data_IF_988651239766
#
_entry.id   IF_988651239766
#
_cell.length_a   1.000
_cell.length_b   1.000
_cell.length_c   1.000
_cell.angle_alpha   90.00
_cell.angle_beta   90.00
_cell.angle_gamma   90.00
#
_symmetry.space_group_name_H-M   'P 1'
#
loop_
_entity.id
_entity.type
_entity.pdbx_description
1 polymer ?
#
# COMPACT_ATOMS: atom_id res chain seq x y z
N UNK A 1 -0.79 6.34 -9.81
CA UNK A 1 -0.26 7.21 -10.47
C UNK A 1 -1.39 7.71 -11.81
N UNK A 2 -1.65 8.79 -12.06
CA UNK A 2 -2.38 9.07 -12.94
C UNK A 2 -1.76 9.33 -14.31
N UNK A 3 -2.12 7.92 -15.02
CA UNK A 3 -2.11 7.83 -16.56
C UNK A 3 -2.31 8.77 -17.19
N UNK A 4 -1.62 9.59 -18.33
CA UNK A 4 -1.34 10.37 -18.81
C UNK A 4 -2.18 9.98 -20.29
N UNK A 5 -2.37 8.74 -20.64
CA UNK A 5 -3.36 8.32 -22.23
C UNK A 5 -4.40 8.69 -21.75
N UNK A 6 -5.23 8.67 -20.23
CA UNK A 6 -6.56 8.75 -20.03
C UNK A 6 -7.04 10.22 -20.11
N UNK A 7 -6.40 10.75 -19.62
CA UNK A 7 -6.07 12.03 -20.21
C UNK A 7 -6.90 12.65 -21.39
N UNK A 8 -5.50 11.91 -22.17
CA UNK A 8 -5.57 12.31 -23.52
C UNK A 8 -7.41 11.52 -24.34
N UNK A 9 -8.04 10.27 -23.68
CA UNK A 9 -9.13 9.96 -23.95
C UNK A 9 -9.94 10.36 -23.43
N UNK A 10 -9.99 11.39 -22.60
CA UNK A 10 -10.93 12.16 -21.65
C UNK A 10 -11.00 13.62 -22.90
N UNK A 11 -9.91 14.27 -23.11
CA UNK A 11 -9.56 15.16 -24.00
C UNK A 11 -10.09 15.19 -25.43
N UNK A 12 -10.19 14.07 -25.91
CA UNK A 12 -10.75 13.76 -27.03
C UNK A 12 -12.18 13.50 -27.17
N UNK A 13 -12.68 12.97 -25.93
CA UNK A 13 -14.13 12.59 -25.86
C UNK A 13 -15.13 14.11 -25.62
N UNK A 14 -14.19 15.24 -24.86
CA UNK A 14 -14.67 15.69 -25.04
C UNK A 14 -14.61 17.11 -26.13
N UNK A 15 -13.70 17.10 -26.88
CA UNK A 15 -13.48 17.38 -27.91
C UNK A 15 -14.19 17.25 -28.92
N UNK A 16 -14.96 15.87 -29.29
CA UNK A 16 -16.34 15.24 -30.24
C UNK A 16 -17.29 15.68 -29.72
N UNK A 17 -17.59 16.05 -28.48
CA UNK A 17 -18.62 16.58 -28.28
C UNK A 17 -19.35 17.89 -28.10
N UNK A 18 -18.44 18.50 -28.76
CA UNK A 18 -18.93 20.28 -28.95
C UNK A 18 -19.28 20.63 -30.83
N UNK A 19 -20.15 20.28 -30.59
CA UNK A 19 -20.90 20.50 -32.38
C UNK A 19 -20.57 22.10 -32.53
N UNK A 20 -20.52 22.09 -33.77
CA UNK A 20 -19.82 23.75 -34.13
C UNK A 20 -20.97 24.85 -33.83
N UNK A 21 -22.36 24.10 -34.10
CA UNK A 21 -23.74 25.01 -33.43
C UNK A 21 -24.43 25.56 -32.27
N UNK A 22 -23.39 24.79 -31.36
CA UNK A 22 -23.78 24.89 -29.85
C UNK A 22 -23.21 26.06 -29.13
N UNK A 23 -22.02 27.40 -29.71
CA UNK A 23 -22.00 28.49 -28.58
C UNK A 23 -23.22 29.31 -28.11
N UNK A 24 -24.69 28.99 -28.79
CA UNK A 24 -25.89 29.30 -28.49
C UNK A 24 -26.12 28.78 -26.98
N UNK A 25 -26.02 27.71 -26.34
CA UNK A 25 -26.60 27.08 -25.64
C UNK A 25 -25.58 26.76 -24.40
N UNK A 26 -25.08 27.45 -23.76
CA UNK A 26 -24.07 27.32 -22.55
C UNK A 26 -23.69 26.02 -21.73
N UNK A 27 -25.59 25.99 -21.33
CA UNK A 27 -25.95 25.27 -20.46
C UNK A 27 -25.35 23.74 -20.93
N UNK A 28 -26.21 23.20 -22.40
CA UNK A 28 -26.16 22.25 -22.10
C UNK A 28 -24.39 21.52 -22.26
N UNK A 29 -23.39 22.39 -23.15
CA UNK A 29 -22.14 22.26 -23.17
C UNK A 29 -21.62 21.67 -21.94
N UNK A 30 -22.18 22.75 -20.47
CA UNK A 30 -21.79 22.77 -19.66
C UNK A 30 -22.30 21.21 -18.71
N UNK A 31 -23.74 21.00 -18.97
CA UNK A 31 -23.53 19.34 -18.28
C UNK A 31 -23.38 18.60 -18.97
N UNK A 32 -22.95 18.42 -20.40
CA UNK A 32 -22.42 17.24 -21.11
C UNK A 32 -20.50 17.18 -20.76
N UNK A 33 -20.31 18.58 -20.44
CA UNK A 33 -18.97 18.61 -19.71
C UNK A 33 -18.94 17.84 -18.68
N UNK A 34 -19.75 18.10 -17.40
CA UNK A 34 -20.08 17.64 -16.52
C UNK A 34 -19.79 16.15 -16.52
N UNK A 35 -20.93 15.58 -17.38
CA UNK A 35 -21.09 14.22 -17.54
C UNK A 35 -19.86 13.31 -18.04
N UNK A 36 -19.10 13.76 -18.51
CA UNK A 36 -18.03 13.51 -19.66
C UNK A 36 -17.01 13.25 -18.37
N UNK A 37 -16.27 14.45 -17.89
CA UNK A 37 -15.59 14.70 -16.38
C UNK A 37 -16.16 13.96 -15.56
N UNK A 38 -17.04 13.38 -15.05
CA UNK A 38 -17.79 12.59 -14.24
C UNK A 38 -17.48 11.16 -14.45
N UNK A 39 -17.93 10.86 -16.03
CA UNK A 39 -17.67 9.53 -16.56
C UNK A 39 -16.01 9.08 -16.69
N UNK A 40 -15.29 10.10 -16.93
CA UNK A 40 -13.86 10.02 -17.39
C UNK A 40 -12.94 9.54 -16.13
N UNK A 41 -13.44 10.42 -14.55
CA UNK A 41 -12.75 10.56 -13.57
C UNK A 41 -13.05 9.49 -12.88
N UNK A 42 -14.30 8.56 -13.01
CA UNK A 42 -14.73 7.38 -12.53
C UNK A 42 -14.09 6.54 -12.87
N UNK A 43 -13.34 6.42 -14.35
CA UNK A 43 -12.85 5.75 -14.98
C UNK A 43 -11.86 5.41 -14.89
N UNK A 44 -10.64 6.40 -14.49
CA UNK A 44 -9.64 6.76 -13.31
C UNK A 44 -9.81 5.54 -12.11
N UNK A 45 -9.08 5.16 -12.32
CA UNK A 45 -9.11 3.86 -10.92
C UNK A 45 -8.93 5.18 -9.80
N UNK A 46 -9.42 5.97 -9.33
CA UNK A 46 -9.27 6.90 -8.48
C UNK A 46 -9.50 5.81 -6.97
N UNK A 47 -8.53 5.35 -6.55
CA UNK A 47 -8.37 4.94 -5.07
C UNK A 47 -9.12 6.44 -3.92
N UNK A 48 -9.78 6.42 -3.50
CA UNK A 48 -10.16 7.81 -3.01
C UNK A 48 -9.34 7.90 -2.13
N UNK A 49 -8.98 9.33 -1.41
CA UNK A 49 -8.20 9.42 0.04
C UNK A 49 -8.55 8.45 0.91
N UNK A 50 -10.44 7.94 1.05
CA UNK A 50 -10.14 6.75 2.20
C UNK A 50 -9.71 5.63 1.85
N UNK A 51 -9.85 5.25 0.47
CA UNK A 51 -9.29 4.01 0.49
C UNK A 51 -7.71 3.58 0.48
N UNK A 52 -7.11 4.98 -0.15
CA UNK A 52 -5.46 5.12 0.38
C UNK A 52 -4.74 5.02 1.51
N UNK A 53 -5.91 5.71 2.45
CA UNK A 53 -5.53 5.77 4.38
C UNK A 53 -6.07 4.45 4.94
N UNK A 54 -6.85 3.42 4.02
CA UNK A 54 -7.21 2.33 4.77
C UNK A 54 -6.36 1.03 4.67
N UNK A 55 -5.38 1.00 3.20
CA UNK A 55 -4.85 0.73 2.48
C UNK A 55 -2.90 0.42 3.32
N UNK A 56 -2.99 1.79 4.06
CA UNK A 56 -1.74 2.66 4.86
C UNK A 56 -2.19 1.85 6.01
N UNK A 57 -3.04 2.34 6.46
CA UNK A 57 -3.34 1.72 7.88
C UNK A 57 -3.50 -0.01 8.40
N UNK A 58 -3.39 -0.70 7.11
CA UNK A 58 -3.38 -2.09 7.20
C UNK A 58 -1.91 -2.59 6.83
N UNK A 59 -0.97 -1.93 5.86
CA UNK A 59 0.47 -1.45 5.75
C UNK A 59 1.30 -1.50 7.39
N UNK A 60 0.62 -0.44 8.34
CA UNK A 60 1.49 -0.30 9.54
C UNK A 60 1.01 -1.17 10.50
N UNK A 61 -0.60 -1.77 10.32
CA UNK A 61 -0.63 -3.05 11.75
C UNK A 61 -0.12 -4.07 11.15
N UNK A 62 0.64 -4.57 9.86
CA UNK A 62 1.34 -5.90 9.22
C UNK A 62 2.68 -5.41 9.92
N UNK A 63 3.40 -4.46 9.72
CA UNK A 63 4.41 -3.95 10.37
C UNK A 63 4.38 -3.63 11.94
N UNK A 64 3.55 -3.61 12.76
CA UNK A 64 3.59 -3.45 14.25
C UNK A 64 3.58 -4.97 14.28
N UNK A 65 2.33 -5.98 13.57
CA UNK A 65 2.30 -7.55 13.58
C UNK A 65 4.16 -8.28 14.21
N UNK A 66 4.56 -8.14 12.60
CA UNK A 66 5.84 -8.48 12.00
C UNK A 66 6.58 -8.07 13.19
N UNK A 67 7.05 -6.74 13.96
CA UNK A 67 7.94 -6.42 15.19
C UNK A 67 7.15 -7.39 15.99
N UNK A 68 6.13 -7.47 16.38
CA UNK A 68 5.98 -8.37 17.36
C UNK A 68 5.69 -10.01 17.63
N UNK A 69 6.49 -10.37 16.40
CA UNK A 69 6.49 -11.60 15.83
C UNK A 69 8.07 -12.23 15.91
N UNK A 70 8.92 -10.71 15.12
CA UNK A 70 10.16 -10.68 15.40
C UNK A 70 10.82 -10.83 16.75
N UNK A 71 10.18 -10.02 18.22
CA UNK A 71 10.22 -10.19 19.20
C UNK A 71 10.19 -11.45 20.21
N UNK A 72 8.95 -11.93 19.20
CA UNK A 72 8.73 -13.59 20.22
C UNK A 72 9.89 -14.29 19.30
N UNK A 73 10.23 -14.71 18.31
CA UNK A 73 10.87 -15.41 17.45
C UNK A 73 12.52 -14.97 18.49
N UNK A 74 13.03 -14.17 18.76
CA UNK A 74 14.43 -13.97 19.54
C UNK A 74 13.84 -14.27 20.70
N UNK A 75 13.35 -14.14 21.49
CA UNK A 75 12.95 -14.52 23.09
C UNK A 75 13.33 -15.95 22.86
N UNK A 76 12.61 -16.83 22.12
CA UNK A 76 12.61 -18.11 22.08
C UNK A 76 13.77 -18.51 21.44
N UNK A 77 14.51 -17.92 20.58
CA UNK A 77 16.07 -18.36 19.88
C UNK A 77 17.15 -18.04 21.47
N UNK A 78 16.75 -17.16 22.30
CA UNK A 78 17.48 -16.86 23.49
C UNK A 78 17.51 -17.54 24.15
N UNK A 79 16.54 -18.12 24.82
CA UNK A 79 15.48 -19.11 25.80
C UNK A 79 16.66 -21.03 25.19
N UNK A 80 16.31 -20.95 23.97
CA UNK A 80 17.34 -22.46 23.29
C UNK A 80 18.36 -21.78 23.15
N UNK A 81 19.08 -21.12 23.38
CA UNK A 81 20.84 -20.57 23.25
C UNK A 81 21.25 -20.51 24.36
N UNK A 82 20.46 -20.44 25.71
CA UNK A 82 20.89 -20.43 26.87
C UNK A 82 21.68 -22.20 27.33
N UNK A 83 22.61 -21.74 27.88
CA UNK A 83 23.52 -23.16 27.59
C UNK A 83 23.24 -24.50 28.30
N UNK A 84 23.43 -25.46 27.81
CA UNK A 84 23.35 -26.87 28.47
C UNK A 84 24.41 -27.51 27.90
N UNK A 85 25.62 -27.21 29.42
CA UNK A 85 26.70 -27.80 29.22
C UNK A 85 27.74 -27.00 30.12
N UNK A 86 27.51 -26.94 31.49
CA UNK A 86 28.34 -26.25 32.57
C UNK A 86 28.67 -26.90 33.45
N UNK A 87 28.15 -27.99 33.82
CA UNK A 87 28.07 -28.80 34.44
C UNK A 87 28.41 -30.66 34.13
N UNK A 88 29.69 -30.83 33.65
CA UNK A 88 30.53 -31.93 33.86
C UNK A 88 31.61 -31.77 33.56
N UNK A 89 32.85 -31.94 34.48
CA UNK A 89 34.39 -32.26 34.57
C UNK A 89 35.30 -31.49 34.90
N UNK A 90 35.22 -31.29 35.90
CA UNK A 90 36.41 -30.81 36.91
C UNK A 90 36.52 -31.83 38.35
N UNK A 91 36.84 -33.09 37.66
CA UNK A 91 37.40 -33.85 39.12
C UNK A 91 38.66 -34.80 38.16
N UNK A 92 39.77 -34.61 37.83
CA UNK A 92 40.90 -35.88 37.81
C UNK A 92 42.06 -34.90 38.31
N UNK A 93 42.05 -34.84 39.34
CA UNK A 93 42.61 -34.24 40.16
C UNK A 93 44.44 -35.29 40.12
N UNK A 94 45.10 -35.01 39.43
CA UNK A 94 46.56 -35.24 39.63
C UNK A 94 46.73 -36.33 41.02
N UNK A 95 47.43 -37.55 40.53
CA UNK A 95 48.11 -38.51 41.42
C UNK A 95 49.25 -38.63 40.51
N UNK A 96 50.35 -37.87 41.28
CA UNK A 96 51.65 -38.20 41.07
C UNK A 96 52.17 -39.51 41.63
N UNK A 97 52.51 -41.01 40.81
CA UNK A 97 53.47 -41.44 42.12
C UNK A 97 54.65 -42.27 40.61
#
# INVERSE_FOLDING_TARGET
>A
MIDLTTIDDLARRLSGLVPQGLRESREDIQENFKAVLQSGLSKLDLVTREEFEVQRAVLLRTREKLEALEAQVRQIEEQSAAPAGTASTSATGTIAH
#
